data_IF_919622591387
#
_entry.id   IF_919622591387
#
_cell.length_a   1.000
_cell.length_b   1.000
_cell.length_c   1.000
_cell.angle_alpha   90.00
_cell.angle_beta   90.00
_cell.angle_gamma   90.00
#
_symmetry.space_group_name_H-M   'P 1'
#
loop_
_entity.id
_entity.type
_entity.pdbx_description
1 polymer ?
#
# COMPACT_ATOMS: atom_id res chain seq x y z
N UNK A 1 -18.64 -4.48 4.42
CA UNK A 1 -18.36 -4.47 3.17
C UNK A 1 -17.35 -3.97 2.91
N UNK A 2 -16.78 -4.58 1.55
CA UNK A 2 -15.53 -3.24 0.76
C UNK A 2 -15.62 -3.51 -0.55
N UNK A 3 -15.29 -2.86 -1.21
CA UNK A 3 -15.38 -2.45 -2.70
C UNK A 3 -13.64 -2.22 -3.05
N UNK A 4 -13.10 -3.23 -4.16
CA UNK A 4 -12.04 -2.76 -4.17
C UNK A 4 -11.91 -2.78 -5.63
N UNK A 5 -10.33 -1.85 -6.04
CA UNK A 5 -10.45 -1.29 -7.28
C UNK A 5 -9.88 -2.76 -8.16
N UNK A 6 -10.55 -3.59 -9.13
CA UNK A 6 -9.45 -4.69 -9.54
C UNK A 6 -8.38 -4.42 -10.61
N UNK A 7 -7.53 -4.94 -10.60
CA UNK A 7 -6.14 -4.50 -11.68
C UNK A 7 -6.47 -5.84 -13.01
N UNK A 8 -8.08 -6.51 -13.19
CA UNK A 8 -8.64 -7.43 -14.23
C UNK A 8 -9.19 -6.55 -15.07
N UNK A 9 -9.68 -5.04 -14.41
CA UNK A 9 -10.80 -3.99 -15.12
C UNK A 9 -10.07 -2.66 -15.34
N UNK A 10 -9.09 -2.86 -14.48
CA UNK A 10 -8.32 -1.47 -14.42
C UNK A 10 -7.00 -1.41 -15.23
N UNK A 11 -6.71 -0.46 -16.31
CA UNK A 11 -5.24 -0.60 -16.92
C UNK A 11 -4.51 -0.47 -16.01
N UNK A 12 -3.19 -0.76 -15.52
CA UNK A 12 -2.74 -0.36 -14.58
C UNK A 12 -1.42 0.32 -15.33
N UNK A 13 -1.25 1.00 -16.74
CA UNK A 13 -0.44 0.94 -17.29
C UNK A 13 0.83 2.54 -16.48
N UNK A 14 0.38 2.89 -15.65
CA UNK A 14 0.83 3.49 -14.61
C UNK A 14 0.46 3.48 -13.44
N UNK A 15 1.14 2.43 -12.95
CA UNK A 15 0.78 1.83 -11.79
C UNK A 15 2.09 2.27 -10.44
N UNK A 16 1.67 2.99 -9.46
CA UNK A 16 2.13 2.99 -8.27
C UNK A 16 2.67 2.33 -7.73
N UNK A 17 3.94 1.99 -6.69
CA UNK A 17 4.79 1.49 -5.87
C UNK A 17 5.01 1.99 -4.55
N UNK A 18 4.35 1.72 -3.67
CA UNK A 18 4.46 2.21 -2.17
C UNK A 18 6.23 1.45 -1.60
N UNK A 19 6.77 2.80 -1.15
CA UNK A 19 8.13 2.62 -0.60
C UNK A 19 7.72 2.83 1.15
N UNK A 20 9.07 2.19 1.47
CA UNK A 20 9.18 2.24 2.91
C UNK A 20 9.72 3.73 2.83
N UNK A 21 9.28 5.15 4.15
CA UNK A 21 9.19 6.18 4.22
C UNK A 21 11.21 6.22 4.32
N UNK A 22 11.60 5.36 5.08
CA UNK A 22 13.13 5.38 5.81
C UNK A 22 14.15 4.80 4.77
N UNK A 23 13.44 4.32 3.41
CA UNK A 23 14.51 3.91 2.54
C UNK A 23 14.74 4.60 1.24
N UNK A 24 15.79 5.22 1.15
CA UNK A 24 16.14 5.71 -0.70
C UNK A 24 16.12 4.55 -1.64
N UNK A 25 14.98 5.37 -2.32
CA UNK A 25 14.37 3.97 -3.75
C UNK A 25 15.92 4.13 -4.51
N UNK A 26 16.60 5.56 -4.68
CA UNK A 26 17.48 5.42 -5.94
C UNK A 26 19.09 5.28 -5.42
N UNK A 27 19.13 4.73 -3.99
CA UNK A 27 20.45 3.69 -3.50
C UNK A 27 20.09 2.22 -4.43
N UNK A 28 21.68 1.83 -4.87
CA UNK A 28 21.61 1.11 -5.82
C UNK A 28 21.98 -0.19 -4.79
N UNK A 29 21.05 -0.95 -4.55
CA UNK A 29 20.66 -1.86 -3.55
C UNK A 29 21.48 -3.18 -4.14
N UNK A 30 20.76 -3.58 -5.47
CA UNK A 30 20.82 -5.47 -5.59
C UNK A 30 22.28 -4.88 -6.84
N UNK A 31 22.93 -6.26 -6.71
CA UNK A 31 23.80 -6.78 -7.50
C UNK A 31 23.19 -7.73 -8.06
N UNK A 32 22.82 -7.59 -8.69
CA UNK A 32 21.70 -8.47 -10.15
C UNK A 32 22.67 -9.29 -10.92
N UNK A 33 22.66 -11.16 -10.91
CA UNK A 33 23.38 -11.19 -11.63
C UNK A 33 22.35 -12.25 -12.83
N UNK A 34 22.84 -11.72 -14.32
CA UNK A 34 22.01 -12.05 -15.01
C UNK A 34 22.43 -14.01 -15.65
N UNK A 35 21.90 -14.89 -16.13
CA UNK A 35 21.87 -15.74 -16.58
C UNK A 35 23.14 -15.14 -17.58
N UNK A 36 24.60 -15.72 -17.96
CA UNK A 36 25.41 -15.32 -18.32
C UNK A 36 26.57 -14.40 -17.80
N UNK A 37 26.49 -14.41 -16.45
CA UNK A 37 27.39 -13.56 -15.43
C UNK A 37 27.58 -11.86 -15.32
N UNK A 38 26.98 -11.28 -16.50
CA UNK A 38 26.44 -9.92 -16.63
C UNK A 38 26.24 -9.70 -15.07
N UNK A 39 26.51 -8.08 -14.50
CA UNK A 39 26.09 -7.98 -12.95
C UNK A 39 25.96 -6.48 -13.31
N UNK A 40 24.51 -6.26 -13.12
CA UNK A 40 24.10 -4.61 -13.22
C UNK A 40 23.45 -4.07 -11.26
N UNK A 41 24.31 -3.49 -11.32
CA UNK A 41 23.70 -2.12 -10.09
C UNK A 41 21.95 -1.91 -9.77
N UNK A 42 21.27 -2.18 -9.64
CA UNK A 42 19.70 -1.73 -9.78
C UNK A 42 19.12 -1.23 -8.22
N UNK A 43 18.79 0.09 -8.27
CA UNK A 43 18.09 0.45 -7.73
C UNK A 43 16.64 0.07 -7.85
N UNK A 44 16.02 0.60 -6.35
CA UNK A 44 14.24 -0.25 -6.45
C UNK A 44 14.03 0.86 -7.11
N UNK A 45 13.78 1.85 -7.76
CA UNK A 45 13.22 2.67 -8.85
C UNK A 45 13.32 2.07 -9.85
N UNK A 46 14.80 1.51 -10.30
CA UNK A 46 14.95 0.58 -11.65
C UNK A 46 14.01 -0.28 -11.86
N UNK A 47 13.73 -0.80 -10.70
CA UNK A 47 13.22 -1.79 -10.81
C UNK A 47 11.62 -1.95 -11.03
N UNK A 48 10.79 -0.61 -10.29
CA UNK A 48 9.55 -0.54 -10.48
C UNK A 48 9.40 -0.10 -12.16
N UNK A 49 10.56 0.59 -12.56
CA UNK A 49 10.29 0.75 -13.55
C UNK A 49 10.36 0.00 -15.15
N UNK A 50 11.24 -1.00 -14.24
CA UNK A 50 11.31 -2.37 -15.01
C UNK A 50 9.93 -3.25 -15.36
N UNK A 51 9.21 -3.27 -13.90
CA UNK A 51 8.12 -3.68 -14.27
C UNK A 51 6.78 -3.05 -14.83
N UNK A 52 7.12 -1.54 -15.11
CA UNK A 52 6.02 -1.02 -16.06
C UNK A 52 6.17 -0.96 -17.43
N UNK A 53 7.99 -1.17 -17.52
CA UNK A 53 8.30 -1.42 -18.95
C UNK A 53 7.45 -2.81 -19.04
N UNK A 54 7.51 -3.80 -18.78
CA UNK A 54 7.12 -5.26 -18.62
C UNK A 54 5.90 -5.39 -18.92
N UNK A 55 4.78 -4.81 -18.05
CA UNK A 55 3.52 -5.03 -17.78
C UNK A 55 3.50 -4.55 -18.92
N UNK A 56 3.36 -3.42 -19.32
CA UNK A 56 3.42 -2.33 -20.63
C UNK A 56 3.91 -3.18 -22.16
N UNK A 57 4.78 -3.90 -22.16
CA UNK A 57 4.65 -4.86 -23.22
C UNK A 57 3.86 -6.02 -23.24
N UNK A 58 3.96 -6.98 -21.97
CA UNK A 58 2.92 -7.75 -21.92
C UNK A 58 1.33 -7.48 -22.38
N UNK A 59 1.00 -6.20 -22.50
CA UNK A 59 -0.34 -5.49 -23.03
C UNK A 59 -0.78 -5.64 -24.07
N UNK A 60 0.80 -4.99 -24.54
CA UNK A 60 0.89 -4.55 -26.13
C UNK A 60 1.28 -5.71 -27.20
N UNK A 61 1.79 -7.01 -26.72
CA UNK A 61 2.35 -8.16 -27.25
C UNK A 61 0.60 -8.98 -27.05
N UNK A 62 -0.89 -8.74 -26.60
CA UNK A 62 -1.91 -8.87 -26.75
C UNK A 62 -2.84 -9.39 -25.64
N UNK A 63 -1.41 -9.85 -24.22
CA UNK A 63 -2.09 -10.50 -23.27
C UNK A 63 -3.51 -9.50 -22.51
N UNK A 64 -4.21 -10.01 -21.87
CA UNK A 64 -5.41 -9.61 -21.13
C UNK A 64 -4.95 -8.88 -19.60
N UNK A 65 -5.55 -7.98 -18.94
CA UNK A 65 -5.11 -7.39 -17.85
C UNK A 65 -5.23 -8.20 -16.61
N UNK A 66 -5.78 -9.17 -16.77
CA UNK A 66 -5.83 -10.11 -15.63
C UNK A 66 -4.56 -11.58 -15.61
N UNK A 67 -4.48 -11.78 -16.85
CA UNK A 67 -2.86 -12.42 -17.10
C UNK A 67 -1.52 -11.32 -16.89
N UNK A 68 -1.99 -10.61 -17.62
CA UNK A 68 -0.42 -9.11 -17.50
C UNK A 68 -0.27 -8.95 -15.86
N UNK A 69 -1.34 -8.69 -15.24
CA UNK A 69 -1.33 -8.69 -13.63
C UNK A 69 -0.21 -9.23 -13.03
N UNK A 70 0.40 -10.91 -13.55
CA UNK A 70 1.11 -11.96 -12.60
C UNK A 70 2.04 -11.17 -12.27
N UNK A 71 2.88 -10.32 -13.30
CA UNK A 71 4.21 -9.36 -12.31
C UNK A 71 3.89 -8.35 -11.99
N UNK A 72 2.97 -7.88 -11.28
CA UNK A 72 2.53 -6.05 -10.89
C UNK A 72 3.38 -7.06 -9.67
N UNK A 73 3.82 -6.09 -8.89
CA UNK A 73 4.49 -6.24 -7.22
C UNK A 73 3.13 -6.20 -6.32
N UNK A 74 3.43 -6.99 -5.26
CA UNK A 74 2.66 -6.51 -3.82
C UNK A 74 2.34 -5.20 -3.78
N UNK A 75 3.60 -4.46 -3.75
CA UNK A 75 3.55 -3.24 -3.23
C UNK A 75 2.53 -1.92 -4.17
N UNK A 76 2.20 -2.17 -5.07
CA UNK A 76 1.07 -1.93 -6.12
C UNK A 76 0.17 -1.34 -4.77
N UNK A 77 -0.47 0.46 -5.16
CA UNK A 77 -1.10 1.20 -4.70
C UNK A 77 -2.29 0.59 -5.14
N UNK A 78 -3.41 -0.19 -4.29
CA UNK A 78 -5.10 -0.16 -5.01
C UNK A 78 -5.64 0.95 -3.40
N UNK A 79 -7.23 0.87 -4.65
CA UNK A 79 -8.33 2.04 -4.05
C UNK A 79 -8.78 0.91 -3.60
N UNK A 80 -9.33 0.80 -2.35
CA UNK A 80 -10.52 0.25 -1.02
C UNK A 80 -11.88 1.09 -1.00
N UNK A 81 -12.34 0.46 -0.73
CA UNK A 81 -13.65 1.74 -0.35
C UNK A 81 -14.06 0.80 0.55
N UNK A 82 -14.06 0.74 1.67
CA UNK A 82 -15.14 0.43 3.29
C UNK A 82 -16.23 0.71 3.80
N UNK A 83 -17.06 -0.08 4.21
CA UNK A 83 -18.50 0.77 4.82
C UNK A 83 -18.70 -0.57 6.10
N UNK A 84 -18.79 -0.14 6.97
CA UNK A 84 -19.09 -0.79 8.58
C UNK A 84 -19.50 -0.05 9.60
N UNK A 85 -20.82 -0.65 10.29
CA UNK A 85 -20.98 0.01 11.22
C UNK A 85 -19.90 0.27 12.15
N UNK A 86 -20.08 1.15 13.26
CA UNK A 86 -19.66 1.86 14.43
C UNK A 86 -18.91 0.90 15.65
N UNK A 87 -19.49 -0.07 15.89
CA UNK A 87 -18.44 -1.27 16.35
C UNK A 87 -17.73 -2.28 15.81
N UNK A 88 -17.56 -2.19 14.47
CA UNK A 88 -16.80 -2.95 12.96
C UNK A 88 -15.48 -2.10 13.12
N UNK A 89 -16.04 -0.63 13.10
CA UNK A 89 -15.01 0.49 12.46
C UNK A 89 -13.76 0.91 14.15
N UNK A 90 -14.81 0.49 15.58
CA UNK A 90 -13.97 0.92 16.56
C UNK A 90 -13.03 -0.60 16.25
N UNK A 91 -13.55 -1.62 16.62
CA UNK A 91 -12.66 -2.73 16.33
C UNK A 91 -11.31 -2.76 15.04
N UNK A 92 -12.02 -2.13 14.02
CA UNK A 92 -10.54 -2.03 13.09
C UNK A 92 -9.71 -1.08 13.37
N UNK A 93 -9.80 0.32 14.12
CA UNK A 93 -8.95 1.35 14.81
C UNK A 93 -8.14 0.49 15.61
N UNK A 94 -8.74 -0.61 16.56
CA UNK A 94 -7.95 -0.74 17.45
C UNK A 94 -6.80 -1.47 17.14
N UNK A 95 -7.26 -2.54 16.29
CA UNK A 95 -6.51 -3.54 15.37
C UNK A 95 -5.29 -2.88 14.60
N UNK A 96 -5.81 -2.01 13.79
CA UNK A 96 -4.95 -1.02 13.12
C UNK A 96 -4.58 0.12 13.11
N UNK A 97 -4.54 0.91 13.81
CA UNK A 97 -4.01 1.47 14.51
C UNK A 97 -3.24 1.54 16.01
N UNK A 98 -2.96 0.07 15.81
CA UNK A 98 -2.12 -0.75 16.95
C UNK A 98 -0.60 -0.22 16.94
N UNK A 99 0.69 0.12 17.06
CA UNK A 99 1.86 -0.21 16.99
C UNK A 99 2.42 -1.28 16.44
N UNK A 100 1.59 -2.34 16.80
CA UNK A 100 2.33 -3.74 15.94
C UNK A 100 1.74 -4.33 14.88
N UNK A 101 0.90 -3.15 14.03
CA UNK A 101 0.17 -3.56 12.84
C UNK A 101 1.94 -3.07 11.88
N UNK A 102 1.03 -3.46 10.73
CA UNK A 102 2.15 -3.10 9.84
C UNK A 102 1.87 -1.36 9.63
N UNK A 103 3.02 -0.64 9.39
CA UNK A 103 3.48 0.84 9.09
C UNK A 103 2.36 1.48 8.15
N UNK A 104 2.15 1.03 6.83
CA UNK A 104 1.16 1.11 5.56
C UNK A 104 -0.21 1.23 5.96
N UNK A 105 -0.16 0.31 6.73
CA UNK A 105 -1.99 0.32 7.22
C UNK A 105 -2.49 1.06 8.35
N UNK A 106 -1.54 1.35 9.09
CA UNK A 106 -1.54 2.20 10.18
C UNK A 106 -1.46 3.30 9.52
N UNK A 107 -0.46 3.88 9.04
CA UNK A 107 -0.70 5.64 8.43
C UNK A 107 -2.01 5.84 7.95
N UNK A 108 -2.40 5.19 7.13
CA UNK A 108 -3.83 4.98 6.35
C UNK A 108 -5.07 4.96 7.41
N UNK A 109 -4.85 4.28 8.32
CA UNK A 109 -5.96 3.80 9.16
C UNK A 109 -5.88 4.95 10.92
N UNK A 110 -4.54 5.49 11.21
CA UNK A 110 -4.50 6.75 12.00
C UNK A 110 -5.01 8.07 11.43
N UNK A 111 -4.56 8.13 10.16
CA UNK A 111 -4.95 9.35 9.65
C UNK A 111 -6.47 9.46 9.16
N UNK A 112 -7.33 8.33 9.14
CA UNK A 112 -8.88 8.02 8.56
C UNK A 112 -9.21 8.25 10.33
N UNK A 113 -8.62 8.06 11.44
CA UNK A 113 -9.39 8.10 12.68
C UNK A 113 -9.18 9.06 13.42
N UNK A 114 -8.29 10.02 12.68
CA UNK A 114 -7.99 11.62 13.19
C UNK A 114 -9.45 12.33 12.53
N UNK A 115 -9.73 12.10 11.15
CA UNK A 115 -10.70 12.77 10.63
C UNK A 115 -12.24 12.40 10.89
N UNK A 116 -12.11 10.85 11.23
CA UNK A 116 -13.72 10.28 12.04
C UNK A 116 -13.97 10.95 13.38
N UNK A 117 -12.82 11.05 13.92
CA UNK A 117 -12.90 11.68 15.46
C UNK A 117 -13.25 13.38 15.33
N UNK A 118 -13.28 13.86 14.23
CA UNK A 118 -13.58 15.18 13.94
C UNK A 118 -15.23 15.35 13.60
N UNK A 119 -15.59 13.97 12.87
CA UNK A 119 -16.84 14.17 12.63
C UNK A 119 -17.93 13.58 13.69
N UNK A 120 -17.48 12.20 14.43
CA UNK A 120 -18.22 11.89 15.45
C UNK A 120 -17.51 11.59 16.67
N UNK A 121 -17.39 12.56 17.48
CA UNK A 121 -16.36 12.85 18.81
C UNK A 121 -16.98 11.56 19.65
N UNK A 122 -18.18 11.81 19.68
CA UNK A 122 -18.91 10.52 20.87
C UNK A 122 -18.52 9.03 20.44
N UNK A 123 -18.22 8.49 19.64
CA UNK A 123 -17.72 7.40 19.22
C UNK A 123 -16.60 7.05 19.24
N UNK A 124 -15.38 7.97 19.03
CA UNK A 124 -14.05 7.35 18.68
C UNK A 124 -13.34 8.38 20.09
N UNK A 125 -13.38 9.22 20.72
CA UNK A 125 -12.37 9.83 21.45
C UNK A 125 -11.98 9.56 22.59
N UNK A 126 -12.17 8.29 22.68
CA UNK A 126 -11.63 7.30 24.03
C UNK A 126 -10.32 6.87 23.29
N UNK A 127 -10.22 6.71 21.85
CA UNK A 127 -9.10 6.61 20.81
C UNK A 127 -7.68 7.75 20.99
N UNK A 128 -6.35 7.59 21.52
CA UNK A 128 -5.66 8.03 21.57
C UNK A 128 -4.67 8.18 20.78
N UNK A 129 -4.51 9.18 20.13
CA UNK A 129 -3.43 9.16 19.02
C UNK A 129 -1.77 9.69 19.62
N UNK A 130 -1.02 8.85 18.98
CA UNK A 130 0.61 9.62 19.71
C UNK A 130 0.96 9.95 19.00
N UNK A 131 1.74 11.07 19.58
CA UNK A 131 2.83 12.71 19.34
C UNK A 131 2.90 12.44 18.09
N UNK A 132 3.70 11.31 17.89
CA UNK A 132 3.91 11.05 16.47
C UNK A 132 3.30 10.69 15.24
N UNK A 133 1.79 10.98 15.31
CA UNK A 133 0.74 10.40 14.59
C UNK A 133 0.75 9.20 14.09
N UNK A 134 1.43 8.43 14.09
CA UNK A 134 2.08 6.97 13.56
C UNK A 134 0.90 5.77 14.24
N UNK A 135 0.52 5.84 15.66
CA UNK A 135 -0.43 4.90 15.65
C UNK A 135 -1.41 5.51 17.01
N UNK A 136 -2.22 4.29 17.38
CA UNK A 136 -3.61 4.90 18.83
C UNK A 136 -3.83 3.89 19.21
N UNK A 137 -4.38 3.97 20.50
CA UNK A 137 -4.43 2.92 21.30
C UNK A 137 -6.03 3.38 22.02
N UNK A 138 -6.41 2.52 22.08
CA UNK A 138 -7.74 2.28 23.17
C UNK A 138 -7.28 2.51 24.71
N UNK A 139 -7.71 3.77 24.72
CA UNK A 139 -8.26 4.34 26.27
C UNK A 139 -9.15 3.02 27.02
N UNK A 140 -8.75 2.53 27.81
CA UNK A 140 -9.84 1.49 28.55
C UNK A 140 -9.75 1.88 30.08
#
# INVERSE_FOLDING_TARGET
AYTQESTRYVDESEFRVIIPPDKDKDEKLFNLVFPGGNKFNVSFQDWVDLNEQMYRELRKTGWVAQDARQVLPIGIKAQIVATANFREWRHIFELRCSPAAHWEIRMVMVNLLDDVKKIIPVVFDDFEISEDKKSAILKK
#
